data_IF_202008571225
#
_entry.id   IF_202008571225
#
_cell.length_a   1.000
_cell.length_b   1.000
_cell.length_c   1.000
_cell.angle_alpha   90.00
_cell.angle_beta   90.00
_cell.angle_gamma   90.00
#
_symmetry.space_group_name_H-M   'P 1'
#
loop_
_entity.id
_entity.type
_entity.pdbx_description
1 polymer ?
#
# COMPACT_ATOMS: atom_id res chain seq x y z
N UNK A 1 -4.63 -22.23 -9.64
CA UNK A 1 -5.61 -21.82 -8.91
C UNK A 1 -6.67 -21.48 -9.70
N UNK A 2 -7.74 -22.09 -9.58
CA UNK A 2 -8.58 -21.54 -10.45
C UNK A 2 -9.57 -21.82 -9.50
N UNK A 3 -10.10 -20.36 -9.80
CA UNK A 3 -11.70 -19.59 -8.75
C UNK A 3 -12.66 -19.69 -9.52
N UNK A 4 -13.99 -19.84 -8.74
CA UNK A 4 -15.41 -20.36 -9.14
C UNK A 4 -16.13 -19.28 -8.84
N UNK A 5 -15.49 -17.87 -8.64
CA UNK A 5 -16.33 -16.71 -8.54
C UNK A 5 -16.50 -15.74 -9.75
N UNK A 6 -16.23 -15.91 -10.93
CA UNK A 6 -16.60 -15.68 -12.33
C UNK A 6 -17.47 -15.58 -12.17
N UNK A 7 -18.17 -14.41 -12.32
CA UNK A 7 -19.95 -14.24 -13.37
C UNK A 7 -19.83 -14.30 -15.09
N UNK A 8 -20.15 -14.64 -15.82
CA UNK A 8 -19.89 -15.31 -16.85
C UNK A 8 -21.27 -14.12 -17.88
N UNK A 9 -21.49 -12.94 -17.12
CA UNK A 9 -22.45 -12.58 -17.71
C UNK A 9 -22.08 -10.81 -18.04
N UNK A 10 -22.25 -10.95 -19.42
CA UNK A 10 -22.52 -9.33 -19.62
C UNK A 10 -22.15 -7.86 -19.17
N UNK A 11 -21.77 -7.90 -18.20
CA UNK A 11 -22.78 -6.64 -17.44
C UNK A 11 -21.80 -5.20 -16.88
N UNK A 12 -22.61 -4.91 -15.77
CA UNK A 12 -22.25 -3.86 -15.20
C UNK A 12 -20.74 -4.53 -14.24
N UNK A 13 -21.01 -5.86 -13.93
CA UNK A 13 -20.49 -6.76 -12.79
C UNK A 13 -18.72 -7.22 -13.64
N UNK A 14 -19.52 -7.38 -15.00
CA UNK A 14 -17.55 -7.89 -15.51
C UNK A 14 -17.18 -6.86 -15.92
N UNK A 15 -17.66 -5.79 -15.93
CA UNK A 15 -16.72 -4.47 -16.11
C UNK A 15 -15.39 -4.51 -14.85
N UNK A 16 -16.62 -4.69 -13.95
CA UNK A 16 -15.53 -4.78 -12.39
C UNK A 16 -14.72 -5.95 -12.26
N UNK A 17 -15.45 -7.24 -12.55
CA UNK A 17 -14.61 -7.98 -12.67
C UNK A 17 -13.06 -8.17 -13.38
N UNK A 18 -13.45 -7.49 -14.95
CA UNK A 18 -11.91 -7.47 -15.20
C UNK A 18 -11.53 -5.77 -14.97
N UNK A 19 -11.57 -5.28 -14.38
CA UNK A 19 -10.66 -3.84 -13.66
C UNK A 19 -10.28 -4.34 -11.78
N UNK A 20 -11.01 -5.57 -11.59
CA UNK A 20 -11.08 -6.46 -10.21
C UNK A 20 -9.38 -6.34 -10.24
N UNK A 21 -8.83 -6.45 -11.12
CA UNK A 21 -7.14 -6.58 -10.60
C UNK A 21 -6.74 -5.11 -10.99
N UNK A 22 -7.00 -3.94 -10.64
CA UNK A 22 -6.79 -2.57 -10.73
C UNK A 22 -5.76 -2.35 -9.40
N UNK A 23 -4.38 -2.84 -9.74
CA UNK A 23 -3.45 -2.65 -8.69
C UNK A 23 -2.76 -1.41 -8.75
N UNK A 24 -2.95 -0.10 -7.90
CA UNK A 24 -2.30 1.01 -8.24
C UNK A 24 -0.54 0.33 -7.51
N UNK A 25 0.10 0.00 -8.79
CA UNK A 25 1.52 -0.09 -8.07
C UNK A 25 2.32 0.82 -7.15
N UNK A 26 1.93 2.30 -8.15
CA UNK A 26 2.55 3.42 -7.13
C UNK A 26 2.28 3.28 -6.01
N UNK A 27 0.95 3.21 -5.81
CA UNK A 27 0.41 3.40 -3.91
C UNK A 27 1.34 1.91 -3.22
N UNK A 28 0.82 0.79 -3.50
CA UNK A 28 1.29 -0.47 -3.05
C UNK A 28 2.72 -0.32 -2.87
N UNK A 29 3.79 -0.11 -3.63
CA UNK A 29 5.24 -0.41 -3.91
C UNK A 29 5.51 1.13 -3.00
N UNK A 30 4.72 2.55 -3.09
CA UNK A 30 4.91 3.50 -2.52
C UNK A 30 5.27 3.23 -0.93
N UNK A 31 3.97 2.67 -0.96
CA UNK A 31 3.76 2.08 0.53
C UNK A 31 5.05 1.40 1.43
N UNK A 32 5.22 0.40 0.51
CA UNK A 32 5.60 -0.67 0.89
C UNK A 32 6.79 0.40 0.72
N UNK A 33 7.33 0.99 0.35
CA UNK A 33 9.01 1.57 0.46
C UNK A 33 9.22 2.75 1.43
N UNK A 34 7.65 3.41 1.40
CA UNK A 34 7.58 4.35 2.98
C UNK A 34 8.31 3.56 3.93
N UNK A 35 7.24 2.13 4.22
CA UNK A 35 7.76 1.19 5.34
C UNK A 35 8.87 1.12 5.45
N UNK A 36 9.57 0.70 4.75
CA UNK A 36 11.25 0.45 5.15
C UNK A 36 11.62 1.50 5.23
N UNK A 37 11.73 2.86 4.77
CA UNK A 37 12.12 3.97 5.33
C UNK A 37 11.07 5.23 4.85
N UNK A 38 11.02 6.01 5.76
CA UNK A 38 11.92 5.98 7.08
C UNK A 38 10.78 5.57 8.13
N UNK A 39 10.06 4.93 8.22
CA UNK A 39 8.97 3.98 9.27
C UNK A 39 9.97 3.54 10.20
N UNK A 40 10.75 2.00 9.32
CA UNK A 40 11.41 1.21 10.04
C UNK A 40 12.40 1.22 10.09
N UNK A 41 13.43 2.54 9.39
CA UNK A 41 14.11 3.27 9.37
C UNK A 41 14.70 4.30 10.85
N UNK A 42 13.83 5.38 10.74
CA UNK A 42 13.75 6.07 11.58
C UNK A 42 12.55 6.52 13.13
N UNK A 43 11.52 5.66 12.76
CA UNK A 43 10.27 5.39 13.82
C UNK A 43 10.47 4.45 14.42
N UNK A 44 11.49 3.63 14.50
CA UNK A 44 11.57 2.16 15.14
C UNK A 44 13.31 2.11 15.62
N UNK A 45 13.57 0.87 16.63
CA UNK A 45 14.50 0.33 16.93
C UNK A 45 15.01 -0.59 15.82
N UNK A 46 14.48 -0.61 14.90
CA UNK A 46 14.69 -2.19 14.10
C UNK A 46 15.86 -2.35 13.85
N UNK A 47 16.87 -1.66 13.55
CA UNK A 47 18.40 -1.36 13.21
C UNK A 47 19.45 -1.33 14.30
N UNK A 48 19.07 -1.18 15.07
CA UNK A 48 19.85 0.19 16.16
C UNK A 48 21.19 -0.79 16.79
N UNK A 49 20.70 -2.15 16.40
CA UNK A 49 21.82 -3.28 16.51
C UNK A 49 22.86 -3.85 15.62
N UNK A 50 21.80 -3.80 14.87
CA UNK A 50 22.05 -4.73 13.54
C UNK A 50 22.54 -3.34 11.94
N UNK A 51 23.54 -2.73 12.13
CA UNK A 51 23.78 -2.06 10.99
C UNK A 51 24.31 -2.35 9.62
N UNK A 52 24.60 -3.77 9.28
CA UNK A 52 24.58 -4.61 8.49
C UNK A 52 22.77 -4.63 7.70
N UNK A 53 21.98 -4.56 8.83
CA UNK A 53 20.52 -5.01 7.79
C UNK A 53 20.52 -3.86 7.16
N UNK A 54 20.82 -2.68 8.24
CA UNK A 54 20.46 -1.13 7.86
C UNK A 54 21.09 -0.72 6.45
N UNK A 55 22.41 -0.93 6.57
CA UNK A 55 23.44 -1.20 4.84
C UNK A 55 22.27 -1.89 3.54
N UNK A 56 21.92 -3.32 4.28
CA UNK A 56 20.99 -3.42 2.98
C UNK A 56 19.83 -2.60 3.02
N UNK A 57 18.71 -2.32 3.53
CA UNK A 57 17.79 -1.44 3.30
C UNK A 57 18.32 -0.39 2.55
N UNK A 58 19.26 0.31 2.90
CA UNK A 58 19.96 1.33 1.97
C UNK A 58 20.32 0.88 0.65
N UNK A 59 21.30 0.34 0.56
CA UNK A 59 21.81 -0.63 -1.16
C UNK A 59 20.14 -0.88 -1.60
N UNK A 60 19.02 -1.25 -1.03
CA UNK A 60 17.85 -1.57 -1.72
C UNK A 60 16.87 -0.27 -2.05
N UNK A 61 17.07 0.81 -1.13
CA UNK A 61 16.94 2.07 -1.14
C UNK A 61 17.35 2.88 -2.97
N UNK A 62 18.22 2.60 -2.78
CA UNK A 62 19.02 3.08 -3.88
C UNK A 62 19.03 2.66 -5.18
N UNK A 63 18.82 1.23 -5.22
CA UNK A 63 18.02 0.61 -6.35
C UNK A 63 17.14 1.28 -6.74
N UNK A 64 15.66 1.17 -5.51
CA UNK A 64 14.44 1.91 -6.88
C UNK A 64 14.59 3.60 -7.09
N UNK A 65 15.79 4.24 -6.26
CA UNK A 65 16.26 5.27 -7.16
C UNK A 65 17.34 5.46 -8.18
N UNK A 66 17.91 3.96 -8.53
CA UNK A 66 18.42 4.24 -9.94
C UNK A 66 16.90 3.73 -10.96
N UNK A 67 15.82 3.06 -10.56
CA UNK A 67 14.69 2.68 -11.13
C UNK A 67 14.15 4.27 -11.83
N UNK A 68 13.69 4.60 -10.82
CA UNK A 68 13.88 6.05 -11.68
C UNK A 68 14.27 7.17 -12.61
N UNK A 69 15.92 7.31 -11.90
CA UNK A 69 16.79 7.68 -13.20
C UNK A 69 16.74 6.66 -14.63
N UNK A 70 16.49 5.28 -14.61
CA UNK A 70 17.49 4.57 -15.58
C UNK A 70 16.15 4.38 -16.52
N UNK A 71 14.79 4.56 -15.80
CA UNK A 71 13.65 3.88 -16.83
C UNK A 71 13.31 5.33 -17.49
N UNK A 72 13.33 6.23 -16.54
CA UNK A 72 12.91 7.88 -17.40
C UNK A 72 14.07 8.39 -18.73
N UNK A 73 15.47 7.94 -17.87
CA UNK A 73 16.70 7.67 -19.04
C UNK A 73 16.40 7.20 -20.05
N UNK A 74 15.85 5.83 -20.22
CA UNK A 74 15.58 4.89 -21.51
C UNK A 74 14.37 5.49 -22.40
N UNK A 75 13.50 5.87 -21.62
CA UNK A 75 12.33 6.16 -22.60
C UNK A 75 12.37 7.78 -23.05
N UNK A 76 13.02 8.56 -22.38
CA UNK A 76 12.43 9.59 -22.88
C UNK A 76 13.92 10.47 -22.86
N UNK A 77 14.96 10.38 -22.40
CA UNK A 77 15.78 11.03 -22.64
C UNK A 77 17.50 10.06 -23.54
N UNK A 78 16.96 9.16 -23.84
CA UNK A 78 17.78 8.61 -24.80
C UNK A 78 18.90 8.07 -24.24
N UNK A 79 18.95 7.73 -22.92
CA UNK A 79 20.44 6.74 -22.44
C UNK A 79 20.21 5.55 -22.93
N UNK A 80 21.47 5.12 -22.97
CA UNK A 80 21.55 3.71 -23.63
C UNK A 80 21.97 3.02 -22.62
N UNK A 81 22.01 1.62 -23.26
CA UNK A 81 21.93 0.31 -22.00
C UNK A 81 23.11 0.37 -20.73
N UNK A 82 24.64 0.47 -21.84
CA UNK A 82 25.65 0.12 -21.22
C UNK A 82 25.61 1.46 -20.18
N UNK A 83 25.20 2.90 -20.38
CA UNK A 83 25.17 3.69 -19.67
C UNK A 83 24.05 3.66 -18.12
N UNK A 84 23.33 2.90 -18.04
CA UNK A 84 22.42 2.20 -17.25
C UNK A 84 23.03 0.94 -16.29
N UNK A 85 23.62 0.22 -17.01
CA UNK A 85 24.69 -0.59 -16.42
C UNK A 85 25.37 0.49 -15.28
N UNK A 86 26.25 0.79 -15.89
CA UNK A 86 27.28 1.59 -15.21
C UNK A 86 26.34 2.31 -14.06
N UNK A 87 25.00 2.70 -14.22
CA UNK A 87 24.87 3.89 -12.88
C UNK A 87 24.70 2.28 -11.56
N UNK A 88 24.26 1.50 -12.03
CA UNK A 88 23.84 -0.15 -11.40
C UNK A 88 25.32 -0.47 -10.93
N UNK A 89 26.64 -0.13 -11.35
CA UNK A 89 27.69 -0.75 -11.01
C UNK A 89 28.05 0.61 -9.60
N UNK A 90 28.19 1.47 -10.32
CA UNK A 90 28.73 2.63 -9.62
C UNK A 90 27.58 3.06 -8.11
N UNK A 91 26.48 2.95 -8.32
CA UNK A 91 25.99 3.01 -6.76
C UNK A 91 25.27 2.31 -6.42
N UNK A 92 25.13 0.92 -6.84
CA UNK A 92 24.26 0.00 -6.27
C UNK A 92 25.58 -1.35 -5.87
N UNK A 93 26.61 -0.94 -6.81
CA UNK A 93 27.79 -2.08 -6.68
C UNK A 93 27.76 -3.48 -7.14
N UNK A 94 26.81 -3.44 -8.69
CA UNK A 94 25.96 -4.79 -8.82
C UNK A 94 26.48 -4.74 -10.17
N UNK A 95 27.29 -5.59 -10.54
CA UNK A 95 27.98 -6.07 -12.14
C UNK A 95 27.51 -7.46 -12.61
N UNK A 96 26.14 -7.81 -11.64
CA UNK A 96 25.87 -9.63 -11.99
C UNK A 96 24.93 -9.42 -12.83
N UNK A 97 24.36 -10.81 -13.42
CA UNK A 97 23.40 -10.81 -14.28
C UNK A 97 21.99 -10.07 -13.86
N UNK A 98 21.99 -9.92 -12.56
CA UNK A 98 20.48 -9.54 -12.33
C UNK A 98 19.72 -7.98 -12.64
N UNK A 99 21.60 -7.02 -12.22
CA UNK A 99 21.64 -5.91 -13.37
C UNK A 99 21.32 -6.02 -14.97
N UNK A 100 21.50 -6.63 -15.53
CA UNK A 100 21.30 -7.43 -16.68
C UNK A 100 19.25 -7.48 -16.99
N UNK A 101 19.33 -8.44 -16.22
CA UNK A 101 18.00 -9.01 -15.99
C UNK A 101 17.08 -7.45 -15.98
N UNK A 102 17.25 -6.92 -14.77
CA UNK A 102 15.94 -5.66 -14.00
C UNK A 102 16.11 -4.80 -15.03
N UNK A 103 17.34 -4.08 -16.42
CA UNK A 103 17.43 -3.56 -17.42
C UNK A 103 16.74 -4.38 -18.29
N UNK A 104 16.69 -5.33 -18.77
CA UNK A 104 16.00 -5.93 -19.92
C UNK A 104 14.34 -5.33 -19.31
N UNK A 105 14.19 -5.74 -18.23
CA UNK A 105 12.31 -5.52 -17.44
C UNK A 105 12.13 -4.34 -17.96
N UNK A 106 12.78 -3.27 -17.69
CA UNK A 106 12.77 -1.94 -17.53
C UNK A 106 11.91 -1.49 -19.08
N UNK A 107 13.18 -1.85 -20.00
CA UNK A 107 13.30 -1.71 -21.61
C UNK A 107 12.01 -2.50 -21.93
N UNK A 108 11.65 -3.31 -21.37
CA UNK A 108 10.34 -4.11 -21.95
C UNK A 108 8.89 -3.21 -21.00
N UNK A 109 8.92 -2.44 -20.32
CA UNK A 109 7.96 -2.28 -19.45
C UNK A 109 7.85 -1.17 -18.81
N UNK A 110 7.95 0.36 -19.57
CA UNK A 110 7.91 1.54 -19.42
C UNK A 110 7.27 2.18 -18.44
N UNK A 111 8.10 2.97 -17.13
CA UNK A 111 7.02 3.68 -16.46
C UNK A 111 6.59 2.75 -15.09
N UNK A 112 6.63 1.44 -15.14
CA UNK A 112 6.72 0.50 -14.24
C UNK A 112 7.41 0.98 -13.01
N UNK A 113 8.76 0.61 -13.58
CA UNK A 113 9.82 0.76 -12.58
C UNK A 113 9.61 2.39 -11.62
N UNK A 114 9.04 3.24 -12.24
CA UNK A 114 9.33 4.74 -11.18
C UNK A 114 8.13 4.52 -10.18
N UNK A 115 7.06 3.68 -10.46
CA UNK A 115 6.05 3.79 -9.43
C UNK A 115 6.52 3.63 -8.15
N UNK A 116 7.65 2.74 -7.82
CA UNK A 116 8.20 2.99 -6.28
C UNK A 116 8.50 3.94 -5.88
N UNK A 117 9.75 4.95 -6.80
CA UNK A 117 9.69 6.16 -5.90
C UNK A 117 8.91 7.32 -6.37
N UNK A 118 7.99 7.67 -6.86
CA UNK A 118 7.29 8.28 -7.07
C UNK A 118 6.15 8.24 -6.40
N UNK A 119 5.60 6.77 -5.68
CA UNK A 119 4.76 6.41 -4.87
C UNK A 119 5.25 7.09 -3.16
N UNK A 120 6.38 6.62 -3.42
CA UNK A 120 6.96 6.82 -2.08
C UNK A 120 7.07 8.10 -1.41
N UNK A 121 7.70 8.89 -2.64
CA UNK A 121 7.97 10.25 -2.51
C UNK A 121 6.84 11.53 -2.17
N UNK A 122 5.47 10.54 -3.12
CA UNK A 122 3.91 11.16 -2.99
C UNK A 122 4.05 11.15 -1.33
N UNK A 123 3.87 9.94 -0.46
CA UNK A 123 3.28 9.56 0.69
C UNK A 123 4.08 10.69 1.78
N UNK A 124 5.93 10.69 1.69
CA UNK A 124 6.11 10.93 1.81
C UNK A 124 6.14 12.59 1.93
N UNK A 125 6.09 13.13 0.99
CA UNK A 125 5.16 14.68 0.52
C UNK A 125 3.93 15.39 1.91
N UNK A 126 3.09 14.12 1.75
CA UNK A 126 1.63 14.24 2.37
C UNK A 126 2.11 13.93 3.58
N UNK A 127 2.97 13.19 4.42
CA UNK A 127 2.87 13.24 5.79
C UNK A 127 3.85 14.53 6.21
N UNK A 128 5.11 15.00 5.69
CA UNK A 128 5.69 15.97 5.92
C UNK A 128 4.55 17.39 5.52
N UNK A 129 3.68 17.57 4.76
CA UNK A 129 2.66 18.66 4.89
C UNK A 129 1.21 18.28 5.94
N UNK A 130 0.93 16.57 5.78
CA UNK A 130 0.49 17.14 7.09
C UNK A 130 1.06 17.39 8.47
N UNK A 131 2.10 17.33 8.81
CA UNK A 131 3.25 17.30 9.95
C UNK A 131 2.77 18.87 9.87
N UNK A 132 3.19 20.02 9.38
CA UNK A 132 3.01 21.06 8.89
C UNK A 132 1.98 21.96 9.05
N UNK A 133 0.55 21.04 8.65
CA UNK A 133 -0.23 22.21 8.57
C UNK A 133 -1.15 21.58 9.98
N UNK A 134 -0.45 20.46 10.39
CA UNK A 134 -1.22 20.07 12.12
C UNK A 134 -0.34 20.37 12.84
N UNK A 135 0.64 20.26 12.81
CA UNK A 135 1.70 21.12 14.33
C UNK A 135 1.33 19.97 15.52
N UNK A 136 1.33 20.76 16.33
CA UNK A 136 1.08 19.56 17.48
C UNK A 136 -0.27 18.83 17.86
N UNK A 137 -1.27 18.85 16.74
CA UNK A 137 -2.15 18.20 16.40
C UNK A 137 -1.84 16.96 15.80
N UNK A 138 -0.81 16.62 15.06
CA UNK A 138 0.13 15.70 14.32
C UNK A 138 -0.23 14.75 14.98
N UNK A 139 -0.44 13.47 14.30
CA UNK A 139 0.13 12.41 15.07
C UNK A 139 0.06 11.51 13.91
N UNK A 140 1.22 10.25 13.70
CA UNK A 140 1.91 9.70 12.69
C UNK A 140 0.77 7.97 13.12
N UNK A 141 0.19 7.74 13.88
CA UNK A 141 -0.81 6.53 13.58
C UNK A 141 -2.38 7.01 12.98
N UNK A 142 -2.50 7.99 13.21
CA UNK A 142 -3.43 8.96 12.57
C UNK A 142 -3.48 8.83 11.24
N UNK A 143 -2.18 9.42 10.90
CA UNK A 143 -1.52 9.48 9.30
C UNK A 143 -2.02 8.23 8.59
N UNK A 144 -1.02 7.30 9.12
CA UNK A 144 -1.14 5.93 8.45
C UNK A 144 -2.36 5.26 8.63
N UNK A 145 -2.96 5.03 9.60
CA UNK A 145 -4.78 5.18 9.37
C UNK A 145 -5.23 5.61 8.43
N UNK A 146 -5.34 7.05 8.47
CA UNK A 146 -5.96 7.85 6.99
C UNK A 146 -5.19 7.35 5.69
N UNK A 147 -3.98 7.03 5.38
CA UNK A 147 -3.45 6.50 4.37
C UNK A 147 -3.96 4.87 3.94
N UNK A 148 -4.01 4.01 4.74
CA UNK A 148 -4.42 2.84 4.74
C UNK A 148 -6.07 2.93 4.47
N UNK A 149 -6.77 3.80 5.48
CA UNK A 149 -8.12 3.34 4.99
C UNK A 149 -8.61 3.37 4.13
N UNK A 150 -8.67 4.23 2.92
CA UNK A 150 -8.97 3.99 1.54
C UNK A 150 -8.77 2.67 0.79
N UNK A 151 -7.68 1.82 1.44
CA UNK A 151 -7.07 0.76 0.69
C UNK A 151 -6.16 1.21 -0.77
N UNK A 152 -6.62 0.48 -2.20
CA UNK A 152 -5.18 0.32 -3.00
C UNK A 152 -6.25 2.25 -3.57
N UNK A 153 -5.69 3.05 -3.78
CA UNK A 153 -6.31 3.91 -4.51
C UNK A 153 -5.17 4.71 -4.98
N UNK A 154 -5.48 5.62 -6.64
CA UNK A 154 -4.84 6.01 -7.22
C UNK A 154 -4.47 7.50 -6.02
N UNK A 155 -2.57 8.08 -6.53
CA UNK A 155 -2.11 8.55 -5.96
C UNK A 155 -2.98 10.33 -5.60
N UNK A 156 -3.31 10.64 -7.21
CA UNK A 156 -4.54 11.80 -7.02
C UNK A 156 -5.22 11.77 -5.88
N UNK A 157 -5.84 10.92 -6.17
CA UNK A 157 -7.14 10.72 -4.92
C UNK A 157 -6.47 10.88 -3.47
N UNK A 158 -5.50 9.75 -3.10
CA UNK A 158 -5.00 9.81 -2.19
C UNK A 158 -4.44 11.20 -1.20
N UNK A 159 -4.34 12.21 -1.82
CA UNK A 159 -3.67 13.30 -2.17
C UNK A 159 -4.93 14.58 -1.73
N UNK A 160 -5.98 14.38 -2.25
CA UNK A 160 -6.95 15.12 -2.18
C UNK A 160 -8.02 14.58 -0.65
N UNK A 161 -7.68 13.10 -0.43
CA UNK A 161 -8.14 12.71 0.81
C UNK A 161 -7.78 13.37 2.22
N UNK A 162 -6.10 13.22 1.66
CA UNK A 162 -5.35 13.78 3.29
C UNK A 162 -5.62 14.98 3.29
N UNK A 163 -5.47 15.81 2.20
CA UNK A 163 -5.99 17.26 2.43
C UNK A 163 -7.32 17.27 2.70
N UNK A 164 -8.44 16.93 2.58
CA UNK A 164 -9.55 17.05 3.07
C UNK A 164 -9.25 16.23 4.59
N UNK A 165 -8.83 15.33 5.07
CA UNK A 165 -8.85 15.14 6.43
C UNK A 165 -7.83 16.38 7.18
N UNK A 166 -6.90 17.09 6.54
CA UNK A 166 -5.80 18.19 7.39
C UNK A 166 -7.08 19.29 7.85
N UNK A 167 -8.05 19.84 6.72
CA UNK A 167 -8.89 20.15 7.15
C UNK A 167 -9.94 20.01 8.13
N UNK A 168 -10.59 18.84 8.00
CA UNK A 168 -11.38 18.21 9.25
C UNK A 168 -10.52 18.53 10.33
N UNK A 169 -9.50 18.15 10.26
CA UNK A 169 -8.97 18.31 12.14
C UNK A 169 -7.89 19.51 12.22
N UNK A 170 -8.12 20.69 11.53
CA UNK A 170 -7.53 22.54 11.71
C UNK A 170 -8.98 23.18 12.64
N UNK A 171 -10.05 22.58 11.79
CA UNK A 171 -11.25 23.26 12.14
C UNK A 171 -12.14 22.81 12.46
N UNK A 172 -11.84 21.74 13.75
CA UNK A 172 -12.96 20.71 14.32
C UNK A 172 -14.01 20.68 13.73
N UNK A 173 -14.25 20.70 12.37
CA UNK A 173 -15.42 20.46 12.27
C UNK A 173 -16.46 19.47 12.25
N UNK A 174 -17.62 19.56 12.99
CA UNK A 174 -18.77 18.72 12.98
C UNK A 174 -19.77 17.97 11.68
N UNK A 175 -18.98 18.28 10.30
CA UNK A 175 -19.88 17.98 9.70
C UNK A 175 -19.64 16.36 9.50
N UNK A 176 -21.06 15.36 8.60
CA UNK A 176 -21.11 14.42 8.72
C UNK A 176 -19.59 13.75 7.97
N UNK A 177 -19.32 14.29 6.99
CA UNK A 177 -18.05 13.71 6.19
C UNK A 177 -16.69 13.80 7.31
N UNK A 178 -16.50 15.03 8.15
CA UNK A 178 -15.07 15.02 9.00
C UNK A 178 -15.79 14.24 10.29
N UNK A 179 -17.08 13.96 10.63
CA UNK A 179 -17.31 12.53 11.33
C UNK A 179 -16.85 11.47 11.06
N UNK A 180 -17.02 11.06 9.90
CA UNK A 180 -16.31 9.64 9.27
C UNK A 180 -14.96 9.76 8.98
N UNK A 181 -14.42 10.57 8.72
CA UNK A 181 -13.12 11.01 8.47
C UNK A 181 -12.05 10.44 10.01
N UNK A 182 -12.96 11.34 10.82
CA UNK A 182 -11.91 11.27 12.43
C UNK A 182 -12.82 10.44 13.36
N UNK A 183 -13.75 10.18 12.71
CA UNK A 183 -14.58 9.58 13.86
C UNK A 183 -13.76 8.25 14.53
N UNK A 184 -13.90 7.82 15.33
CA UNK A 184 -13.20 6.94 15.98
C UNK A 184 -13.98 5.27 15.65
N UNK A 185 -12.93 4.13 15.27
CA UNK A 185 -13.77 3.08 14.83
C UNK A 185 -14.66 2.55 15.20
N UNK A 186 -15.68 2.32 14.62
CA UNK A 186 -16.97 1.46 15.36
C UNK A 186 -16.13 -0.10 15.40
N UNK A 187 -15.92 -0.44 16.56
CA UNK A 187 -15.23 -1.92 16.92
C UNK A 187 -16.36 -2.91 16.13
N UNK A 188 -15.73 -3.68 15.37
CA UNK A 188 -16.98 -4.61 14.13
C UNK A 188 -16.66 -5.64 15.33
N UNK A 189 -16.41 -5.77 16.90
CA UNK A 189 -16.96 -6.93 17.76
C UNK A 189 -17.80 -6.83 17.93
N UNK A 190 -18.68 -5.74 17.61
CA UNK A 190 -19.86 -6.11 18.04
C UNK A 190 -21.26 -6.80 17.04
N UNK A 191 -20.37 -6.88 15.37
CA UNK A 191 -20.87 -7.67 14.63
C UNK A 191 -20.36 -8.68 14.75
N UNK A 192 -19.29 -9.03 14.74
CA UNK A 192 -18.49 -10.45 14.87
C UNK A 192 -18.90 -11.11 15.90
N UNK A 193 -19.64 -10.68 16.83
CA UNK A 193 -19.98 -11.53 18.12
C UNK A 193 -21.16 -11.72 18.09
N UNK A 194 -22.44 -10.93 17.51
CA UNK A 194 -23.30 -11.59 17.44
C UNK A 194 -23.25 -12.29 16.20
N UNK A 195 -22.57 -12.25 14.93
CA UNK A 195 -22.81 -13.34 14.20
C UNK A 195 -22.58 -14.71 14.56
N UNK A 196 -21.38 -14.99 15.29
CA UNK A 196 -20.95 -15.83 16.31
C UNK A 196 -21.79 -16.35 17.42
N UNK A 197 -22.02 -15.53 18.40
CA UNK A 197 -23.72 -16.21 18.63
C UNK A 197 -24.26 -17.16 18.34
N UNK A 198 -25.05 -16.06 16.83
CA UNK A 198 -25.70 -16.71 16.16
C UNK A 198 -25.82 -17.66 15.58
N UNK A 199 -24.67 -18.26 15.08
CA UNK A 199 -23.42 -19.53 14.42
C UNK A 199 -23.85 -20.76 15.65
N UNK A 200 -23.47 -20.40 17.06
CA UNK A 200 -23.63 -21.13 18.09
C UNK A 200 -24.53 -21.34 18.19
N UNK A 201 -25.75 -20.88 18.49
CA UNK A 201 -27.01 -20.92 18.53
C UNK A 201 -27.66 -21.89 17.02
N UNK A 202 -27.38 -22.00 16.15
CA UNK A 202 -28.09 -22.20 15.08
C UNK A 202 -27.46 -23.92 14.94
N UNK A 203 -25.89 -24.26 15.31
CA UNK A 203 -25.58 -25.30 15.90
C UNK A 203 -26.23 -26.17 16.79
N UNK A 204 -26.10 -25.29 18.06
CA UNK A 204 -27.04 -26.39 19.30
C UNK A 204 -28.40 -26.95 18.58
N UNK A 205 -29.67 -25.56 18.14
CA UNK A 205 -30.72 -26.35 17.39
C UNK A 205 -30.32 -27.28 16.98
N UNK A 206 -29.50 -27.57 15.44
CA UNK A 206 -29.24 -28.61 14.92
C UNK A 206 -28.89 -29.58 15.38
N UNK A 207 -28.36 -30.00 17.12
CA UNK A 207 -27.62 -31.24 17.54
C UNK A 207 -28.73 -31.67 18.57
N UNK A 208 -29.84 -31.02 18.40
CA UNK A 208 -31.08 -31.04 19.20
C UNK A 208 -31.76 -31.97 18.53
N UNK A 209 -32.15 -31.23 17.19
CA UNK A 209 -33.10 -32.43 16.16
C UNK A 209 -32.42 -33.63 16.04
N UNK A 210 -31.13 -34.23 15.68
CA UNK A 210 -30.41 -35.47 15.17
C UNK A 210 -30.74 -36.48 16.11
N UNK A 211 -31.22 -36.10 17.53
CA UNK A 211 -31.36 -37.28 18.45
C UNK A 211 -32.70 -38.37 18.58
N UNK A 212 -33.34 -38.14 17.96
CA UNK A 212 -34.72 -38.58 18.09
C UNK A 212 -35.10 -39.01 16.41
N UNK A 213 -34.40 -40.45 16.27
CA UNK A 213 -34.62 -40.80 15.49
C UNK A 213 -33.99 -42.54 15.87
N UNK A 214 -34.75 -43.42 16.48
CA UNK A 214 -34.25 -44.42 16.36
C UNK A 214 -35.92 -44.98 16.55
N UNK A 215 -35.86 -46.59 15.40
CA UNK A 215 -36.76 -47.00 15.61
C UNK A 215 -36.68 -48.28 13.79
N UNK A 216 -37.19 -49.25 14.55
CA UNK A 216 -36.50 -50.44 14.98
C UNK A 216 -35.74 -51.36 14.48
#
# INVERSE_FOLDING_TARGET
MREYFHSHCEGLMSWLDDQSSNSFAAFIEGWALYSENPVMSDDTDVYNDNPIQKYGMFKWQIWRALRLIIDTGLHSRGMKRNEALELFDKFAWDKTDFAVKELTRYQSCPGQATAYMIGRLTIMELREKTKRELGEKFNLKDFHYQVLSQGNAPLSFLRKYIEKYIECVKNDSNTSLCQSITGPQQKSTEKFNKEHAAHKMRLAHMHIRSRHRHYP
#
